data_IF_557301422770
#
_entry.id   IF_557301422770
#
_cell.length_a   1.000
_cell.length_b   1.000
_cell.length_c   1.000
_cell.angle_alpha   90.00
_cell.angle_beta   90.00
_cell.angle_gamma   90.00
#
_symmetry.space_group_name_H-M   'P 1'
#
loop_
_entity.id
_entity.type
_entity.pdbx_description
1 polymer ?
#
# COMPACT_ATOMS: atom_id res chain seq x y z
N UNK A 1 -61.74 13.95 -39.87
CA UNK A 1 -61.30 12.63 -39.30
C UNK A 1 -59.88 12.84 -39.21
N UNK A 2 -59.59 13.42 -38.03
CA UNK A 2 -58.33 13.71 -37.69
C UNK A 2 -57.66 12.39 -36.30
N UNK A 3 -56.74 12.04 -37.22
CA UNK A 3 -56.26 10.50 -36.65
C UNK A 3 -54.73 11.58 -35.63
N UNK A 4 -55.07 11.31 -34.20
CA UNK A 4 -53.87 11.72 -33.27
C UNK A 4 -53.15 10.47 -32.78
N UNK A 5 -51.99 10.50 -33.91
CA UNK A 5 -50.94 9.32 -33.52
C UNK A 5 -49.68 9.92 -32.11
N UNK A 6 -50.38 9.21 -31.35
CA UNK A 6 -49.50 9.19 -29.58
C UNK A 6 -48.27 8.39 -30.01
N UNK A 7 -46.93 9.39 -29.93
CA UNK A 7 -45.85 8.73 -30.14
C UNK A 7 -45.77 8.62 -28.39
N UNK A 8 -45.12 7.71 -27.67
CA UNK A 8 -44.86 7.09 -26.37
C UNK A 8 -43.27 7.55 -26.74
N UNK A 9 -42.67 8.15 -25.87
CA UNK A 9 -41.73 8.14 -25.76
C UNK A 9 -40.88 7.68 -24.73
N UNK A 10 -40.40 6.50 -24.81
CA UNK A 10 -39.77 5.72 -24.11
C UNK A 10 -38.34 6.26 -23.15
N UNK A 11 -38.62 6.83 -22.50
CA UNK A 11 -37.07 6.75 -21.69
C UNK A 11 -37.11 6.28 -21.16
N UNK A 12 -35.55 5.84 -21.58
CA UNK A 12 -34.92 4.43 -21.06
C UNK A 12 -33.76 5.06 -20.12
N UNK A 13 -34.35 5.19 -18.48
CA UNK A 13 -33.49 5.70 -17.94
C UNK A 13 -32.50 4.54 -17.40
N UNK A 14 -31.03 4.63 -18.52
CA UNK A 14 -30.07 3.53 -17.77
C UNK A 14 -29.49 4.21 -16.24
N UNK A 15 -30.28 3.47 -15.37
CA UNK A 15 -30.05 3.77 -13.70
C UNK A 15 -27.93 2.73 -14.35
N UNK A 16 -27.22 4.03 -14.17
CA UNK A 16 -25.77 2.74 -13.98
C UNK A 16 -25.74 2.87 -12.35
N UNK A 17 -25.79 1.92 -11.91
CA UNK A 17 -26.11 1.22 -11.01
C UNK A 17 -24.32 1.62 -10.41
N UNK A 18 -23.95 2.68 -9.72
CA UNK A 18 -22.68 2.69 -8.58
C UNK A 18 -22.75 1.95 -7.55
N UNK A 19 -21.62 0.74 -8.31
CA UNK A 19 -21.42 -0.01 -7.29
C UNK A 19 -20.99 0.65 -5.66
N UNK A 20 -21.98 1.09 -5.03
CA UNK A 20 -21.74 1.00 -3.74
C UNK A 20 -20.77 0.50 -3.08
N UNK A 21 -19.49 0.86 -2.77
CA UNK A 21 -18.16 -0.15 -2.33
C UNK A 21 -18.98 -0.12 -1.04
N UNK A 22 -19.22 -1.81 -0.54
CA UNK A 22 -19.20 -2.40 0.51
C UNK A 22 -18.90 -1.24 1.74
N UNK A 23 -19.65 -1.25 2.85
CA UNK A 23 -18.53 -0.96 4.24
C UNK A 23 -17.56 -1.88 4.45
N UNK A 24 -17.65 -2.83 4.48
CA UNK A 24 -16.16 -3.81 4.31
C UNK A 24 -15.30 -3.35 3.38
N UNK A 25 -15.66 -2.76 1.93
CA UNK A 25 -14.23 -2.96 1.04
C UNK A 25 -13.91 -1.36 1.54
N UNK A 26 -15.04 -0.27 2.09
CA UNK A 26 -14.09 0.59 2.49
C UNK A 26 -12.91 0.41 3.75
N UNK A 27 -13.44 -0.33 4.46
CA UNK A 27 -12.59 -0.84 5.74
C UNK A 27 -11.27 -1.05 5.56
N UNK A 28 -11.18 -2.01 4.29
CA UNK A 28 -10.00 -2.89 4.18
C UNK A 28 -9.26 -1.77 3.11
N UNK A 29 -10.01 -1.25 1.96
CA UNK A 29 -9.31 0.17 1.73
C UNK A 29 -8.65 0.97 2.33
N UNK A 30 -9.56 1.41 3.52
CA UNK A 30 -8.62 2.69 4.62
C UNK A 30 -8.05 1.90 5.04
N UNK A 31 -7.28 0.34 5.15
CA UNK A 31 -6.14 -0.65 5.93
C UNK A 31 -4.98 -0.11 4.95
N UNK A 32 -5.36 -0.74 3.74
CA UNK A 32 -4.61 -0.50 2.68
C UNK A 32 -4.20 0.88 2.58
N UNK A 33 -4.11 1.99 2.26
CA UNK A 33 -3.88 3.23 2.38
C UNK A 33 -3.04 3.50 3.47
N UNK A 34 -3.71 3.45 4.95
CA UNK A 34 -3.01 3.73 6.04
C UNK A 34 -1.77 2.82 5.68
N UNK A 35 -1.55 2.08 5.40
CA UNK A 35 -0.28 1.11 5.26
C UNK A 35 0.76 1.58 4.01
N UNK A 36 -0.20 1.63 2.93
CA UNK A 36 0.71 2.46 2.15
C UNK A 36 1.78 4.01 2.95
N UNK A 37 1.00 4.76 3.21
CA UNK A 37 1.48 5.60 3.75
C UNK A 37 2.14 6.03 4.53
N UNK A 38 1.95 4.35 5.62
CA UNK A 38 3.34 4.43 6.68
C UNK A 38 4.58 3.70 6.00
N UNK A 39 4.29 2.84 4.78
CA UNK A 39 5.22 2.46 4.30
C UNK A 39 6.60 3.33 3.48
N UNK A 40 5.67 4.65 3.20
CA UNK A 40 6.16 6.11 2.83
C UNK A 40 7.24 6.63 3.46
N UNK A 41 6.34 7.25 4.60
CA UNK A 41 7.35 7.52 6.05
C UNK A 41 7.81 6.99 6.87
N UNK A 42 7.62 5.58 6.82
CA UNK A 42 9.15 4.39 7.26
C UNK A 42 10.01 4.62 6.20
N UNK A 43 10.05 4.69 5.25
CA UNK A 43 10.88 4.40 4.21
C UNK A 43 11.31 5.61 2.96
N UNK A 44 12.01 6.70 3.90
CA UNK A 44 12.47 7.74 2.85
C UNK A 44 13.33 7.01 1.13
N UNK A 45 13.72 6.19 1.57
CA UNK A 45 14.41 5.82 -0.10
C UNK A 45 13.35 5.53 -0.94
N UNK A 46 12.66 4.92 -0.10
CA UNK A 46 11.60 4.24 -1.13
C UNK A 46 10.49 5.19 -1.25
N UNK A 47 10.16 5.94 -0.39
CA UNK A 47 9.66 7.31 -0.91
C UNK A 47 10.09 8.23 -2.18
N UNK A 48 11.27 8.22 -1.69
CA UNK A 48 12.28 9.03 -3.14
C UNK A 48 12.08 8.04 -4.37
N UNK A 49 12.15 6.56 -4.27
CA UNK A 49 11.89 6.37 -5.47
C UNK A 49 10.85 6.11 -6.33
N UNK A 50 9.45 6.33 -5.49
CA UNK A 50 8.36 6.16 -5.64
C UNK A 50 7.95 7.52 -6.34
N UNK A 51 8.74 8.22 -6.30
CA UNK A 51 9.05 9.84 -6.63
C UNK A 51 8.30 10.93 -6.03
N UNK A 52 7.87 10.56 -4.48
CA UNK A 52 8.26 11.70 -3.04
C UNK A 52 9.47 11.78 -2.65
N UNK A 53 9.79 12.92 -2.81
CA UNK A 53 11.03 13.56 -2.55
C UNK A 53 10.78 14.29 -1.77
N UNK A 54 9.92 14.20 -0.21
CA UNK A 54 9.63 15.38 0.38
C UNK A 54 10.49 15.37 1.53
N UNK A 55 11.34 14.01 1.80
CA UNK A 55 12.26 13.17 3.04
C UNK A 55 13.80 12.90 2.03
N UNK A 56 13.72 13.42 1.21
CA UNK A 56 15.16 13.28 0.59
C UNK A 56 16.58 13.17 1.18
N UNK A 57 16.11 14.04 2.49
CA UNK A 57 17.59 14.45 3.28
C UNK A 57 17.54 13.44 5.13
N UNK A 58 16.53 12.46 4.33
CA UNK A 58 16.34 11.56 5.79
C UNK A 58 16.68 10.31 5.41
N UNK A 59 17.15 9.59 6.07
CA UNK A 59 17.35 7.88 6.16
C UNK A 59 16.70 6.86 7.20
N UNK A 60 16.36 6.09 6.52
CA UNK A 60 15.51 5.16 7.26
C UNK A 60 15.83 4.97 8.96
N UNK A 61 15.01 5.16 9.96
CA UNK A 61 15.85 4.79 11.39
C UNK A 61 15.65 3.41 11.34
N UNK A 62 16.67 2.46 11.15
CA UNK A 62 17.29 1.17 11.69
C UNK A 62 17.52 0.87 12.96
N UNK A 63 17.09 1.96 13.89
CA UNK A 63 17.10 1.22 15.29
C UNK A 63 16.45 0.39 15.55
N UNK A 64 17.03 -0.56 16.69
CA UNK A 64 15.96 -1.73 17.22
C UNK A 64 14.81 -1.42 18.02
N UNK A 65 14.95 -0.34 18.78
CA UNK A 65 13.77 0.26 18.99
C UNK A 65 12.46 0.82 17.79
N UNK A 66 13.08 1.41 16.78
CA UNK A 66 12.34 1.43 16.00
C UNK A 66 11.24 0.09 14.97
N UNK A 67 12.38 -0.70 14.80
CA UNK A 67 12.45 -2.14 14.43
C UNK A 67 11.38 -2.80 15.01
N UNK A 68 11.26 -2.69 16.72
CA UNK A 68 10.61 -3.31 17.24
C UNK A 68 8.86 -2.54 17.54
N UNK A 69 8.94 -1.31 17.41
CA UNK A 69 7.78 -0.31 17.02
C UNK A 69 6.88 -1.09 15.77
N UNK A 70 7.99 -1.10 14.78
CA UNK A 70 7.24 -1.44 13.18
C UNK A 70 6.87 -2.68 13.54
N UNK A 71 7.31 -3.82 13.89
CA UNK A 71 6.85 -5.09 14.23
C UNK A 71 5.71 -5.48 14.81
N UNK A 72 5.43 -4.25 16.46
CA UNK A 72 3.83 -4.22 16.43
C UNK A 72 2.87 -3.45 15.95
N UNK A 73 3.31 -2.15 14.82
CA UNK A 73 2.39 -2.29 14.41
C UNK A 73 1.78 -3.29 13.50
N UNK A 74 2.89 -3.92 12.98
CA UNK A 74 2.24 -4.90 11.57
C UNK A 74 1.76 -5.80 12.13
N UNK A 75 1.81 -6.30 13.42
CA UNK A 75 1.35 -7.43 14.11
C UNK A 75 -0.21 -7.02 14.55
N UNK A 76 -0.18 -5.62 14.78
CA UNK A 76 -1.80 -4.90 15.07
C UNK A 76 -2.68 -4.78 13.31
N UNK A 77 -1.77 -4.50 12.61
CA UNK A 77 -2.55 -4.72 11.08
C UNK A 77 -2.87 -6.02 11.06
N UNK A 78 -2.04 -7.00 11.01
CA UNK A 78 -2.24 -8.77 10.90
C UNK A 78 -4.28 -8.89 11.31
N UNK A 79 -3.91 -7.91 12.64
CA UNK A 79 -5.27 -8.51 13.75
C UNK A 79 -6.50 -7.57 13.09
N UNK A 80 -6.34 -6.57 12.72
CA UNK A 80 -7.32 -5.77 12.00
C UNK A 80 -7.56 -6.27 10.49
N UNK A 81 -6.77 -6.60 9.68
CA UNK A 81 -6.90 -7.66 8.60
C UNK A 81 -7.74 -9.13 8.71
N UNK A 82 -7.20 -9.63 10.16
CA UNK A 82 -8.26 -10.50 10.03
C UNK A 82 -9.79 -10.67 10.35
N UNK A 83 -9.76 -9.20 11.20
CA UNK A 83 -11.56 -9.35 11.42
C UNK A 83 -12.34 -8.53 9.95
N UNK A 84 -11.95 -8.68 8.86
CA UNK A 84 -12.37 -8.45 7.90
C UNK A 84 -13.13 -9.42 7.32
N UNK A 85 -14.26 -9.71 6.74
CA UNK A 85 -15.04 -11.01 6.25
C UNK A 85 -14.47 -11.13 5.02
N UNK A 86 -13.95 -11.60 4.16
CA UNK A 86 -13.53 -11.86 3.19
C UNK A 86 -14.97 -12.09 1.82
N UNK A 87 -15.88 -12.71 2.87
CA UNK A 87 -16.99 -13.08 1.59
C UNK A 87 -17.87 -12.05 1.00
N UNK A 88 -17.81 -10.85 2.19
CA UNK A 88 -18.58 -9.28 2.10
C UNK A 88 -17.87 -8.45 1.54
N UNK A 89 -16.24 -8.62 1.05
CA UNK A 89 -16.02 -8.45 -0.22
C UNK A 89 -16.49 -8.02 -1.40
N UNK A 90 -15.59 -6.97 -2.68
CA UNK A 90 -16.34 -7.80 -3.77
C UNK A 90 -14.59 -8.52 -3.99
N UNK A 91 -15.47 -8.89 -5.26
CA UNK A 91 -14.86 -10.13 -6.18
C UNK A 91 -13.07 -9.49 -6.24
N UNK A 92 -12.76 -8.24 -6.52
CA UNK A 92 -11.35 -7.46 -6.84
C UNK A 92 -10.82 -7.32 -5.27
N UNK A 93 -11.26 -6.71 -4.31
CA UNK A 93 -11.42 -7.20 -2.92
C UNK A 93 -10.68 -7.98 -2.30
N UNK A 94 -11.56 -8.85 -2.89
CA UNK A 94 -11.12 -10.97 -1.80
C UNK A 94 -9.84 -11.51 -2.38
N UNK A 95 -9.70 -11.06 -3.54
CA UNK A 95 -8.03 -11.17 -3.84
C UNK A 95 -7.22 -10.20 -3.20
N UNK A 96 -7.32 -9.29 -3.51
CA UNK A 96 -6.45 -8.32 -2.54
C UNK A 96 -6.08 -8.59 -1.01
N UNK A 97 -7.60 -8.73 -0.87
CA UNK A 97 -7.12 -9.36 0.65
C UNK A 97 -6.84 -10.59 1.06
N UNK A 98 -6.59 -11.06 0.25
CA UNK A 98 -5.61 -12.80 0.93
C UNK A 98 -4.77 -12.52 0.26
N UNK A 99 -3.80 -11.53 -0.74
CA UNK A 99 -2.49 -11.40 -0.32
C UNK A 99 -1.94 -10.33 0.02
N UNK A 100 -2.65 -9.44 0.36
CA UNK A 100 -2.05 -8.88 1.90
C UNK A 100 -2.25 -9.05 3.17
N UNK A 101 -3.00 -10.15 3.34
CA UNK A 101 -3.57 -10.77 4.70
C UNK A 101 -1.92 -11.95 4.30
N UNK A 102 -1.65 -12.86 3.76
CA UNK A 102 -0.56 -13.67 3.10
C UNK A 102 0.35 -12.61 3.62
N UNK A 103 1.14 -11.56 3.19
CA UNK A 103 2.17 -11.03 3.07
C UNK A 103 2.08 -10.44 4.34
N UNK A 104 1.18 -9.96 5.13
CA UNK A 104 0.89 -9.43 6.76
C UNK A 104 1.10 -10.75 7.60
N UNK A 105 0.81 -12.06 7.30
CA UNK A 105 1.34 -13.01 8.44
C UNK A 105 2.86 -13.89 8.09
N UNK A 106 3.08 -13.69 6.51
CA UNK A 106 4.51 -14.00 6.06
C UNK A 106 5.68 -12.97 6.37
N UNK A 107 5.14 -11.45 6.80
CA UNK A 107 6.06 -10.72 7.53
C UNK A 107 6.14 -10.93 8.92
N UNK A 108 5.14 -11.02 9.89
CA UNK A 108 4.85 -11.75 11.16
C UNK A 108 5.44 -12.96 11.91
N UNK A 109 5.84 -13.60 10.96
CA UNK A 109 6.38 -14.98 10.87
C UNK A 109 7.80 -14.60 10.85
N UNK A 110 8.47 -13.86 10.13
CA UNK A 110 9.86 -13.55 9.78
C UNK A 110 9.97 -12.61 11.61
N UNK A 111 9.18 -12.07 11.61
CA UNK A 111 10.17 -11.25 13.07
C UNK A 111 9.89 -12.26 13.75
N UNK A 112 10.32 -13.46 14.40
CA UNK A 112 11.31 -14.69 14.93
C UNK A 112 12.61 -14.58 14.53
N UNK A 113 12.87 -14.17 13.33
CA UNK A 113 14.06 -14.30 12.57
C UNK A 113 14.78 -13.05 12.80
N UNK A 114 15.77 -12.62 13.61
CA UNK A 114 16.44 -11.40 13.76
C UNK A 114 16.93 -10.95 11.96
N UNK A 115 16.50 -10.90 11.19
CA UNK A 115 17.30 -10.62 9.69
C UNK A 115 17.75 -9.49 9.41
N UNK A 116 17.75 -8.51 10.02
CA UNK A 116 18.35 -7.39 10.70
C UNK A 116 19.53 -7.31 10.69
N UNK A 117 19.82 -8.61 11.46
CA UNK A 117 21.26 -8.62 11.64
C UNK A 117 22.27 -9.18 10.88
N UNK A 118 21.60 -9.82 9.59
CA UNK A 118 22.02 -10.01 8.38
C UNK A 118 22.70 -8.87 7.72
N UNK A 119 23.47 -8.37 8.45
CA UNK A 119 24.45 -6.84 7.43
C UNK A 119 24.73 -7.18 6.19
N UNK A 120 25.56 -8.51 6.03
CA UNK A 120 25.99 -8.30 4.19
C UNK A 120 24.89 -10.21 3.75
N UNK A 121 24.67 -9.81 2.66
CA UNK A 121 24.34 -10.83 1.38
C UNK A 121 24.72 -10.29 0.40
N UNK A 122 24.39 -11.81 -0.56
CA UNK A 122 24.72 -11.64 -1.96
C UNK A 122 24.40 -10.32 -2.66
N UNK A 123 22.37 -10.20 -2.23
CA UNK A 123 21.96 -8.93 -2.96
C UNK A 123 21.53 -7.91 -2.11
N UNK A 124 22.25 -7.86 -1.20
CA UNK A 124 21.54 -6.84 0.13
C UNK A 124 22.85 -6.53 0.76
N UNK A 125 23.04 -5.03 1.36
CA UNK A 125 23.65 -4.91 2.52
C UNK A 125 24.60 -3.60 1.94
N UNK A 126 25.17 -2.87 3.30
CA UNK A 126 25.97 -1.46 2.78
C UNK A 126 27.00 -1.50 1.86
N UNK A 127 27.53 -3.02 1.59
CA UNK A 127 28.64 -3.08 0.68
C UNK A 127 28.05 -2.48 -0.83
N UNK A 128 26.33 -2.64 -1.16
CA UNK A 128 25.74 -2.31 -2.24
C UNK A 128 25.26 -0.96 -2.04
N UNK A 129 25.31 -0.30 -0.70
CA UNK A 129 24.19 1.02 -1.23
C UNK A 129 24.87 2.33 -2.02
N UNK A 130 26.61 1.74 -2.76
CA UNK A 130 26.49 2.51 -3.84
C UNK A 130 25.69 2.56 -4.83
N UNK A 131 24.96 2.00 -5.01
CA UNK A 131 23.75 0.76 -6.24
C UNK A 131 23.09 2.15 -6.08
N UNK A 132 22.09 2.00 -4.98
CA UNK A 132 21.17 3.46 -4.78
C UNK A 132 21.44 4.29 -5.09
N UNK A 133 22.42 5.22 -5.47
CA UNK A 133 22.38 6.44 -5.94
C UNK A 133 22.10 6.03 -7.35
N UNK A 134 22.35 5.28 -8.36
CA UNK A 134 22.36 5.13 -9.33
C UNK A 134 20.78 4.68 -9.99
N UNK A 135 20.25 4.28 -8.77
CA UNK A 135 18.41 3.97 -9.08
C UNK A 135 17.63 5.10 -8.48
N UNK A 136 18.29 6.26 -8.17
CA UNK A 136 17.95 7.54 -7.63
C UNK A 136 17.97 8.62 -8.80
N UNK A 137 16.72 9.08 -9.23
CA UNK A 137 16.51 10.00 -10.43
C UNK A 137 16.87 11.48 -9.87
N UNK A 138 18.18 11.83 -9.93
CA UNK A 138 19.13 12.87 -10.36
C UNK A 138 18.15 13.81 -11.30
N UNK A 139 17.54 14.81 -11.60
CA UNK A 139 16.38 15.36 -12.96
C UNK A 139 16.80 17.18 -12.43
N UNK A 140 17.27 17.63 -11.12
CA UNK A 140 17.28 18.78 -10.41
C UNK A 140 18.53 18.93 -9.74
N UNK A 141 19.40 20.14 -9.81
CA UNK A 141 20.33 20.42 -8.98
C UNK A 141 20.37 20.37 -7.68
N UNK A 142 18.71 20.26 -7.06
CA UNK A 142 18.55 20.13 -5.22
C UNK A 142 18.57 18.88 -5.28
N UNK A 143 18.06 17.64 -6.41
CA UNK A 143 18.53 16.46 -6.33
C UNK A 143 19.97 15.94 -5.77
N UNK A 144 21.07 16.61 -6.11
CA UNK A 144 22.21 16.19 -5.67
C UNK A 144 22.89 16.93 -4.27
N UNK A 145 22.08 18.07 -3.36
CA UNK A 145 22.39 18.23 -2.48
C UNK A 145 21.47 17.95 -1.25
N UNK A 146 20.46 17.46 -1.72
CA UNK A 146 19.88 16.52 -0.70
C UNK A 146 20.10 15.10 -0.42
#
# INVERSE_FOLDING_TARGET
MNRFTISILTFIFSMHALALSSDNDQQFLAIVDSEWQRSIDENPLYASYMGDKSSNQDWPDISEATLRKRQQKTRKVLEEIRKINPDELSSENQLNHRLFLYNYERSVRGQQFDSHLLVFGQRGGIQLEHETAESLGFMTKQDYID
#
